data_IF_099944184569
#
_entry.id   IF_099944184569
#
_cell.length_a   1.000
_cell.length_b   1.000
_cell.length_c   1.000
_cell.angle_alpha   90.00
_cell.angle_beta   90.00
_cell.angle_gamma   90.00
#
_symmetry.space_group_name_H-M   'P 1'
#
loop_
_entity.id
_entity.type
_entity.pdbx_description
1 polymer ?
#
# COMPACT_ATOMS: atom_id res chain seq x y z
N UNK A 1 -3.24 13.54 20.55
CA UNK A 1 -3.45 12.09 19.97
C UNK A 1 -4.08 11.43 20.94
N UNK A 2 -5.33 11.02 21.13
CA UNK A 2 -5.86 10.25 21.55
C UNK A 2 -6.39 8.18 21.90
N UNK A 3 -5.71 7.43 22.60
CA UNK A 3 -6.71 6.02 22.10
C UNK A 3 -8.16 5.85 22.37
N UNK A 4 -8.79 5.37 21.47
CA UNK A 4 -9.74 4.96 20.98
C UNK A 4 -10.10 3.33 21.08
N UNK A 5 -8.78 2.81 20.83
CA UNK A 5 -9.35 1.34 21.11
C UNK A 5 -7.79 0.33 21.31
N UNK A 6 -7.75 -0.22 22.06
CA UNK A 6 -6.42 -0.86 22.18
C UNK A 6 -7.04 -2.61 22.94
N UNK A 7 -6.15 -3.47 22.17
CA UNK A 7 -6.36 -4.86 22.47
C UNK A 7 -4.57 -5.10 22.94
N UNK A 8 -4.13 -5.74 23.89
CA UNK A 8 -2.76 -6.36 23.94
C UNK A 8 -2.75 -7.62 23.85
N UNK A 9 -3.94 -8.63 23.68
CA UNK A 9 -3.46 -10.02 24.01
C UNK A 9 -2.97 -10.69 22.87
N UNK A 10 -1.53 -11.20 23.40
CA UNK A 10 -0.80 -12.26 21.81
C UNK A 10 -1.51 -13.07 21.52
N UNK A 11 -2.14 -13.44 20.18
CA UNK A 11 -2.98 -14.79 20.02
C UNK A 11 -2.33 -15.02 18.12
N UNK A 12 -2.65 -16.07 17.99
CA UNK A 12 -2.23 -16.68 16.57
C UNK A 12 -3.84 -16.45 15.48
N UNK A 13 -3.59 -15.82 14.97
CA UNK A 13 -4.60 -15.59 13.75
C UNK A 13 -4.89 -16.79 12.82
N UNK A 14 -5.81 -17.44 13.14
CA UNK A 14 -6.06 -19.19 12.01
C UNK A 14 -7.03 -18.72 10.66
N UNK A 15 -7.62 -17.45 11.26
CA UNK A 15 -8.39 -17.37 9.85
C UNK A 15 -8.77 -15.72 9.80
N UNK A 16 -8.94 -14.97 9.09
CA UNK A 16 -9.85 -13.34 9.01
C UNK A 16 -10.45 -12.84 10.57
N UNK A 17 -9.45 -12.30 11.16
CA UNK A 17 -10.14 -11.76 12.14
C UNK A 17 -10.29 -9.93 12.11
N UNK A 18 -11.77 -9.79 12.59
CA UNK A 18 -12.49 -8.16 12.49
C UNK A 18 -12.24 -7.73 13.64
N UNK A 19 -11.51 -6.45 13.69
CA UNK A 19 -11.42 -5.48 14.48
C UNK A 19 -12.22 -4.23 14.28
N UNK A 20 -13.33 -3.93 15.22
CA UNK A 20 -14.48 -2.85 15.09
C UNK A 20 -14.02 -1.84 15.75
N UNK A 21 -14.25 -0.90 15.54
CA UNK A 21 -14.01 0.67 16.47
C UNK A 21 -14.93 1.94 15.97
N UNK A 22 -15.00 2.71 16.75
CA UNK A 22 -15.37 4.00 16.12
C UNK A 22 -14.93 4.95 16.65
N UNK A 23 -15.38 6.04 15.55
CA UNK A 23 -14.99 7.82 16.01
C UNK A 23 -15.48 9.04 14.92
N UNK A 24 -15.50 9.80 14.89
CA UNK A 24 -16.20 10.76 14.66
C UNK A 24 -15.25 11.01 12.86
N UNK A 25 -15.70 11.58 11.93
CA UNK A 25 -14.39 11.73 10.54
C UNK A 25 -12.91 12.59 10.95
N UNK A 26 -12.08 11.43 11.29
CA UNK A 26 -10.46 12.43 11.27
C UNK A 26 -9.17 11.36 11.01
N UNK A 27 -8.50 12.02 11.10
CA UNK A 27 -6.88 11.43 10.72
C UNK A 27 -6.94 10.58 11.90
N UNK A 28 -6.41 9.36 11.46
CA UNK A 28 -6.91 7.51 12.73
C UNK A 28 -4.61 7.26 12.61
N UNK A 29 -4.58 7.17 13.68
CA UNK A 29 -3.26 5.91 13.69
C UNK A 29 -3.70 4.72 14.27
N UNK A 30 -3.31 4.02 13.59
CA UNK A 30 -3.45 2.13 13.52
C UNK A 30 -2.33 1.38 13.92
N UNK A 31 -1.78 1.21 14.58
CA UNK A 31 -0.77 0.41 15.50
C UNK A 31 -0.71 -1.17 15.78
N UNK A 32 -0.29 -1.82 14.36
CA UNK A 32 -0.31 -3.19 14.73
C UNK A 32 0.93 -4.09 14.96
N UNK A 33 1.00 -4.76 16.33
CA UNK A 33 2.57 -5.60 16.64
C UNK A 33 2.62 -6.82 16.23
N UNK A 34 3.22 -7.74 15.22
CA UNK A 34 3.04 -9.12 14.93
C UNK A 34 3.91 -9.61 14.09
N UNK A 35 4.04 -11.12 14.70
CA UNK A 35 4.71 -12.16 14.15
C UNK A 35 5.21 -12.47 12.89
N UNK A 36 5.72 -12.98 12.39
CA UNK A 36 5.32 -14.53 11.08
C UNK A 36 6.39 -15.07 11.26
N UNK A 37 6.68 -15.97 11.40
CA UNK A 37 7.63 -17.06 10.64
C UNK A 37 7.90 -17.68 9.36
N UNK A 38 9.03 -17.81 8.87
CA UNK A 38 9.65 -18.49 8.12
C UNK A 38 8.98 -20.07 7.93
N UNK A 39 9.24 -20.78 7.04
CA UNK A 39 9.04 -21.69 6.64
C UNK A 39 9.86 -22.73 7.27
N UNK A 40 11.00 -22.68 7.72
CA UNK A 40 11.84 -22.86 8.47
C UNK A 40 11.83 -23.42 9.70
N UNK A 41 11.10 -22.99 10.16
CA UNK A 41 10.68 -22.56 11.57
C UNK A 41 9.83 -23.12 11.87
N UNK A 42 8.66 -23.68 11.26
CA UNK A 42 7.47 -24.47 11.59
C UNK A 42 7.53 -25.75 10.44
N UNK A 43 7.69 -26.84 11.25
CA UNK A 43 7.67 -28.21 10.04
C UNK A 43 6.28 -28.37 9.35
N UNK A 44 5.40 -27.88 10.14
CA UNK A 44 4.16 -28.06 10.07
C UNK A 44 3.89 -26.90 8.43
N UNK A 45 4.31 -25.79 8.56
CA UNK A 45 4.02 -24.86 7.07
C UNK A 45 4.52 -25.21 6.14
N UNK A 46 3.13 -25.27 5.27
CA UNK A 46 3.43 -25.57 3.63
C UNK A 46 4.05 -24.63 3.25
N UNK A 47 4.41 -23.18 4.15
CA UNK A 47 4.56 -21.79 3.41
C UNK A 47 4.97 -21.40 4.14
N UNK A 48 5.67 -19.69 4.39
CA UNK A 48 6.15 -19.26 5.09
C UNK A 48 5.06 -18.09 5.82
N UNK A 49 4.70 -17.87 6.69
CA UNK A 49 2.98 -17.21 7.11
C UNK A 49 3.64 -15.66 7.12
N UNK A 50 2.02 -15.15 6.63
CA UNK A 50 1.85 -13.81 6.25
C UNK A 50 0.87 -13.01 6.71
N UNK A 51 0.05 -11.71 7.28
CA UNK A 51 -0.62 -11.18 7.81
C UNK A 51 -0.77 -9.62 6.92
N UNK A 52 -2.00 -9.65 6.30
CA UNK A 52 -2.30 -8.40 5.25
C UNK A 52 -3.15 -7.68 6.75
N UNK A 53 -2.99 -6.37 6.36
CA UNK A 53 -3.96 -4.94 6.91
C UNK A 53 -5.03 -4.90 5.50
N UNK A 54 -6.12 -4.02 6.37
CA UNK A 54 -6.97 -3.60 5.86
C UNK A 54 -7.83 -2.95 6.52
N UNK A 55 -8.47 -2.00 6.02
CA UNK A 55 -8.98 -1.02 7.12
C UNK A 55 -10.13 -0.24 5.82
N UNK A 56 -11.40 -0.66 6.47
CA UNK A 56 -12.73 0.11 5.80
C UNK A 56 -12.79 -0.26 4.08
N UNK A 57 -12.05 -2.08 3.90
CA UNK A 57 -12.22 -2.58 2.49
C UNK A 57 -11.26 -1.89 1.68
N UNK A 58 -9.72 -0.98 2.38
CA UNK A 58 -8.55 -0.38 1.51
C UNK A 58 -7.76 -1.43 2.73
N UNK A 59 -6.64 -2.18 1.15
CA UNK A 59 -5.55 -3.08 1.71
C UNK A 59 -4.35 -2.39 2.05
N UNK A 60 -3.77 -2.42 2.56
CA UNK A 60 -2.35 -1.92 2.76
C UNK A 60 -1.18 -2.77 2.61
N UNK A 61 -0.27 -2.25 1.82
CA UNK A 61 1.30 -2.99 1.58
C UNK A 61 2.06 -2.42 2.21
N UNK A 62 3.20 -2.82 3.11
CA UNK A 62 3.80 -4.07 3.10
C UNK A 62 2.88 -4.85 3.97
N UNK A 63 2.78 -6.00 3.82
CA UNK A 63 1.98 -7.27 4.50
C UNK A 63 3.89 -7.85 5.91
N UNK A 64 3.04 -8.20 7.21
CA UNK A 64 4.09 -9.14 7.82
C UNK A 64 4.36 -10.09 6.94
N UNK A 65 5.61 -10.58 6.86
CA UNK A 65 6.27 -11.26 5.68
C UNK A 65 7.21 -11.91 6.21
N UNK A 66 6.81 -13.74 6.64
CA UNK A 66 7.80 -14.62 7.63
C UNK A 66 9.24 -14.92 6.94
N UNK A 67 9.69 -14.62 5.84
CA UNK A 67 11.10 -14.53 5.05
C UNK A 67 11.49 -13.56 5.56
N UNK A 68 10.98 -12.63 5.77
CA UNK A 68 11.74 -11.56 6.32
C UNK A 68 11.75 -10.93 7.85
N UNK A 69 10.83 -11.45 8.39
CA UNK A 69 10.58 -11.30 9.99
C UNK A 69 11.34 -12.40 11.57
N UNK A 70 11.19 -13.56 9.71
CA UNK A 70 11.69 -14.79 11.03
C UNK A 70 11.60 -15.04 12.03
N UNK A 71 9.98 -14.89 12.88
CA UNK A 71 9.30 -15.17 14.18
C UNK A 71 9.44 -13.45 15.08
N UNK A 72 10.40 -12.56 14.65
CA UNK A 72 10.64 -11.53 15.36
C UNK A 72 9.68 -10.44 15.33
N UNK A 73 9.62 -9.56 15.78
CA UNK A 73 8.41 -8.71 15.91
C UNK A 73 8.89 -7.59 15.18
N UNK A 74 7.83 -7.02 14.60
CA UNK A 74 7.36 -5.66 13.60
C UNK A 74 6.24 -5.15 14.09
N UNK A 75 6.38 -3.87 14.19
CA UNK A 75 5.33 -2.32 14.40
C UNK A 75 4.98 -1.74 13.17
N UNK A 76 3.52 -2.64 12.89
CA UNK A 76 3.56 -1.39 11.84
C UNK A 76 2.17 -0.27 12.00
N UNK A 77 2.34 0.93 11.25
CA UNK A 77 1.53 2.04 11.82
C UNK A 77 0.93 2.44 10.49
N UNK A 78 -0.01 2.38 10.39
CA UNK A 78 -1.16 3.12 9.28
C UNK A 78 -1.86 4.58 9.99
N UNK A 79 -1.14 5.43 9.07
CA UNK A 79 -1.35 6.98 9.45
C UNK A 79 -2.75 6.88 8.04
N UNK A 80 -4.04 7.28 8.10
CA UNK A 80 -5.23 7.23 7.50
C UNK A 80 -6.06 8.23 7.82
N UNK A 81 -6.96 8.83 7.08
CA UNK A 81 -8.26 9.46 7.24
C UNK A 81 -9.26 8.66 6.81
N UNK A 82 -10.49 8.21 8.15
CA UNK A 82 -11.59 7.73 8.10
C UNK A 82 -12.10 8.60 7.95
N UNK A 83 -13.54 8.39 7.17
CA UNK A 83 -14.91 9.36 7.02
C UNK A 83 -16.30 8.76 7.72
N UNK A 84 -16.46 7.59 7.69
CA UNK A 84 -17.39 7.05 8.10
C UNK A 84 -17.14 7.01 10.32
N UNK A 85 -18.34 7.02 10.72
CA UNK A 85 -18.34 6.96 12.14
C UNK A 85 -17.79 5.57 12.76
N UNK A 86 -17.90 4.68 12.12
CA UNK A 86 -18.09 3.19 12.20
C UNK A 86 -16.90 3.00 11.07
N UNK A 87 -15.83 1.95 11.87
CA UNK A 87 -14.66 1.43 10.86
C UNK A 87 -14.03 0.08 11.26
N UNK A 88 -14.06 -1.11 10.50
CA UNK A 88 -13.43 -2.57 10.11
C UNK A 88 -11.76 -2.51 10.04
N UNK A 89 -11.18 -2.81 11.03
CA UNK A 89 -9.87 -3.41 10.44
C UNK A 89 -9.35 -4.88 10.54
N UNK A 90 -9.42 -5.48 9.40
CA UNK A 90 -9.22 -6.50 9.13
C UNK A 90 -8.01 -7.04 9.20
N UNK A 91 -7.89 -8.31 9.79
CA UNK A 91 -6.29 -9.05 9.68
C UNK A 91 -6.44 -10.04 9.07
N UNK A 92 -5.71 -10.22 8.21
CA UNK A 92 -5.87 -11.55 7.33
C UNK A 92 -4.88 -12.20 6.92
N UNK A 93 -4.81 -13.64 6.91
CA UNK A 93 -3.73 -14.68 6.50
C UNK A 93 -3.56 -14.57 5.12
N UNK A 94 -2.03 -14.78 4.74
CA UNK A 94 -2.33 -14.83 3.34
C UNK A 94 -2.94 -15.94 2.55
N UNK A 95 -2.69 -16.28 1.26
CA UNK A 95 -3.18 -17.48 0.80
C UNK A 95 -2.87 -18.55 1.43
N UNK A 96 -3.97 -19.78 1.45
CA UNK A 96 -3.66 -21.09 1.94
C UNK A 96 -2.62 -21.64 3.32
N UNK A 97 -3.39 -21.77 4.48
CA UNK A 97 -2.80 -22.67 5.51
C UNK A 97 -1.66 -21.68 6.27
N UNK A 98 -1.77 -19.81 5.49
CA UNK A 98 -0.30 -19.47 6.71
C UNK A 98 -1.14 -18.58 7.66
N UNK A 99 -0.47 -18.80 9.05
CA UNK A 99 -0.90 -18.37 10.32
C UNK A 99 -0.33 -17.20 10.52
N UNK A 100 -0.50 -16.14 11.93
CA UNK A 100 0.45 -15.33 11.92
C UNK A 100 -0.01 -14.96 13.47
N UNK A 101 1.22 -14.60 14.13
CA UNK A 101 0.62 -14.07 15.70
C UNK A 101 0.87 -12.67 16.03
N UNK A 102 -0.35 -11.99 16.06
CA UNK A 102 -0.65 -10.56 16.21
C UNK A 102 0.00 -10.40 17.95
N UNK A 103 0.32 -9.34 18.19
CA UNK A 103 0.78 -8.94 19.57
C UNK A 103 -0.09 -8.14 20.28
N UNK A 104 -0.28 -6.66 19.44
CA UNK A 104 -0.87 -5.38 20.22
C UNK A 104 -1.62 -4.95 18.57
N UNK A 105 -2.79 -4.49 18.57
CA UNK A 105 -3.61 -3.37 17.91
C UNK A 105 -3.71 -2.02 19.03
N UNK A 106 -3.48 -0.94 18.35
CA UNK A 106 -4.16 -0.11 18.94
C UNK A 106 -4.63 0.84 17.94
N UNK A 107 -5.43 1.83 18.10
CA UNK A 107 -5.95 2.63 17.22
C UNK A 107 -6.08 4.05 18.02
N UNK A 108 -5.19 4.92 17.25
CA UNK A 108 -5.79 6.82 18.15
C UNK A 108 -6.54 7.37 17.11
N UNK A 109 -7.47 8.12 17.77
CA UNK A 109 -7.41 9.97 16.89
C UNK A 109 -6.75 10.58 16.99
N UNK A 110 -6.23 11.59 16.06
CA UNK A 110 -4.98 12.54 15.36
C UNK A 110 -6.11 14.06 15.65
N UNK A 111 -5.51 14.81 15.79
CA UNK A 111 -5.86 16.18 15.13
C UNK A 111 -4.74 16.77 14.25
N UNK A 112 -5.66 16.25 12.87
CA UNK A 112 -4.60 17.17 11.43
C UNK A 112 -3.82 18.32 11.28
N UNK A 113 -4.22 18.89 12.79
CA UNK A 113 -3.46 20.51 12.80
C UNK A 113 -1.96 20.40 13.63
N UNK A 114 -1.94 19.00 14.53
CA UNK A 114 -0.62 18.68 15.37
C UNK A 114 0.54 18.47 14.48
N UNK A 115 1.62 18.02 14.79
CA UNK A 115 2.73 17.45 14.28
C UNK A 115 2.82 16.19 14.98
N UNK A 116 2.76 15.28 14.48
CA UNK A 116 2.53 13.51 15.00
C UNK A 116 4.28 13.11 15.43
N UNK A 117 4.15 13.02 17.28
CA UNK A 117 4.97 12.51 17.44
C UNK A 117 4.45 11.52 18.26
N UNK A 118 4.88 10.24 18.25
CA UNK A 118 4.83 9.03 18.56
C UNK A 118 6.21 8.66 19.50
N UNK A 119 5.96 8.47 20.74
CA UNK A 119 7.23 7.91 21.79
C UNK A 119 6.43 6.10 21.86
N UNK A 120 7.35 5.22 22.06
CA UNK A 120 7.23 4.37 21.91
C UNK A 120 8.33 3.41 22.47
N UNK A 121 9.54 3.60 22.82
CA UNK A 121 10.54 2.49 23.53
C UNK A 121 10.48 1.39 22.95
N UNK A 122 9.79 1.21 21.86
CA UNK A 122 10.16 0.38 20.97
C UNK A 122 11.48 -0.61 20.70
N UNK A 123 11.73 -1.54 21.30
CA UNK A 123 13.17 -2.15 20.75
C UNK A 123 12.86 -3.33 19.93
N UNK A 124 13.89 -3.47 18.75
CA UNK A 124 14.18 -4.29 17.90
C UNK A 124 14.66 -6.16 18.87
N UNK A 125 14.17 -6.78 18.46
CA UNK A 125 14.46 -8.12 19.21
C UNK A 125 15.75 -8.32 17.95
N UNK A 126 16.59 -9.40 18.83
CA UNK A 126 18.10 -9.51 18.62
C UNK A 126 17.68 -10.33 16.85
N UNK A 127 18.17 -9.28 15.73
CA UNK A 127 17.71 -10.78 14.62
C UNK A 127 18.89 -9.63 13.36
N UNK A 128 18.85 -10.08 12.32
CA UNK A 128 19.70 -9.64 11.18
C UNK A 128 18.91 -8.98 10.25
N UNK A 129 19.20 -8.12 9.68
CA UNK A 129 18.80 -7.43 8.56
C UNK A 129 17.30 -7.22 8.63
N UNK A 130 16.00 -6.71 9.12
CA UNK A 130 14.89 -7.18 9.28
C UNK A 130 14.12 -5.98 9.23
N UNK A 131 12.94 -5.47 8.49
CA UNK A 131 11.81 -4.44 8.96
C UNK A 131 11.93 -4.91 10.33
N UNK A 132 11.78 -3.70 11.45
CA UNK A 132 11.34 -3.49 12.53
C UNK A 132 10.34 -2.86 12.73
N UNK A 133 10.49 -1.40 12.38
CA UNK A 133 8.77 -0.67 12.67
C UNK A 133 8.57 0.16 10.84
N UNK A 134 7.47 -0.21 10.60
CA UNK A 134 7.22 0.43 9.16
C UNK A 134 6.17 1.52 9.36
N UNK A 135 6.50 2.60 9.25
CA UNK A 135 4.80 3.71 9.11
C UNK A 135 4.14 4.29 7.30
N UNK A 136 3.17 3.49 7.34
CA UNK A 136 2.14 3.95 6.27
C UNK A 136 1.54 5.07 6.39
N UNK A 137 1.86 6.17 5.24
CA UNK A 137 0.94 7.54 5.27
C UNK A 137 0.29 6.80 4.18
N UNK A 138 -1.04 7.39 4.40
CA UNK A 138 -2.29 6.71 3.14
C UNK A 138 -2.88 7.29 2.90
N UNK A 139 -2.50 8.55 1.45
CA UNK A 139 -3.21 10.05 1.05
C UNK A 139 -2.92 10.89 1.83
N UNK A 140 -1.29 10.97 2.29
CA UNK A 140 -0.99 11.92 2.90
C UNK A 140 0.27 12.67 2.70
N UNK A 141 0.22 13.67 2.77
CA UNK A 141 1.85 14.38 2.39
C UNK A 141 2.72 14.42 3.43
N UNK A 142 4.25 14.29 2.93
CA UNK A 142 4.80 14.05 4.24
C UNK A 142 5.87 15.59 3.69
N UNK A 143 6.57 16.23 4.93
CA UNK A 143 7.37 17.39 4.57
C UNK A 143 8.63 17.37 5.12
N UNK A 144 8.56 15.93 6.33
CA UNK A 144 10.01 16.00 7.16
C UNK A 144 9.35 14.64 8.37
N UNK A 145 10.09 13.82 8.38
CA UNK A 145 10.18 13.42 9.74
C UNK A 145 11.58 12.85 10.65
N UNK A 146 11.45 12.94 11.97
CA UNK A 146 12.70 12.98 12.78
C UNK A 146 12.37 11.49 13.73
N UNK A 147 13.10 10.14 13.40
CA UNK A 147 13.41 8.96 14.38
C UNK A 147 14.49 9.58 15.76
N UNK A 148 14.08 9.42 16.40
CA UNK A 148 15.34 9.18 17.64
C UNK A 148 15.49 7.40 17.88
N UNK A 149 17.05 7.89 17.62
CA UNK A 149 17.37 5.96 17.69
C UNK A 149 18.46 6.03 19.05
N UNK A 150 18.07 4.96 19.93
CA UNK A 150 18.95 4.92 20.71
C UNK A 150 20.17 3.09 19.89
N UNK A 151 21.13 3.08 19.76
CA UNK A 151 21.74 2.35 19.88
C UNK A 151 23.11 1.85 19.62
N UNK A 152 23.70 0.70 20.02
CA UNK A 152 25.14 0.47 20.45
C UNK A 152 26.16 -0.19 19.87
N UNK A 153 27.60 0.05 19.85
CA UNK A 153 28.54 -0.77 19.71
C UNK A 153 28.33 -2.28 20.37
N UNK A 154 28.87 -3.16 19.81
CA UNK A 154 28.95 -4.63 20.80
C UNK A 154 29.84 -5.23 20.31
N UNK A 155 30.69 -6.32 20.94
CA UNK A 155 31.85 -6.79 20.72
C UNK A 155 31.87 -7.95 19.13
N UNK A 156 30.36 -8.29 18.78
CA UNK A 156 30.37 -9.23 17.19
C UNK A 156 29.43 -8.66 16.43
N UNK A 157 28.55 -8.21 16.88
CA UNK A 157 27.85 -7.34 15.93
C UNK A 157 27.13 -6.56 16.56
N UNK A 158 27.12 -5.05 16.31
CA UNK A 158 26.80 -4.04 16.90
C UNK A 158 24.90 -3.41 16.32
N UNK A 159 24.12 -2.61 17.27
CA UNK A 159 23.00 -2.22 16.86
C UNK A 159 23.07 -1.30 15.55
N UNK A 160 22.69 -1.68 14.37
CA UNK A 160 22.40 -1.15 13.04
C UNK A 160 21.07 -1.15 12.88
N UNK A 161 20.72 0.58 12.52
CA UNK A 161 19.61 1.09 11.64
C UNK A 161 19.45 1.72 10.49
N UNK A 162 18.75 0.79 9.36
CA UNK A 162 18.73 1.54 8.03
C UNK A 162 17.14 2.26 7.87
N UNK A 163 17.18 3.12 7.14
CA UNK A 163 15.52 4.33 6.88
C UNK A 163 15.62 3.88 5.31
N UNK A 164 14.58 3.63 4.75
CA UNK A 164 13.68 3.32 3.92
C UNK A 164 12.82 4.42 3.28
N UNK A 165 12.43 5.18 2.38
CA UNK A 165 11.28 6.16 1.92
C UNK A 165 10.63 5.34 0.51
N UNK A 166 9.78 4.74 0.88
CA UNK A 166 8.95 4.12 -0.73
C UNK A 166 9.75 2.94 -1.48
N UNK A 167 10.35 2.06 -0.65
CA UNK A 167 11.99 1.12 -0.63
C UNK A 167 13.13 1.50 -1.11
N UNK A 168 12.85 2.84 -1.83
CA UNK A 168 14.67 3.58 -1.62
C UNK A 168 14.94 3.89 0.05
N UNK A 169 16.61 3.07 -0.22
CA UNK A 169 17.45 3.55 1.14
C UNK A 169 17.50 4.96 1.18
N UNK A 170 17.70 5.15 2.39
CA UNK A 170 18.55 6.82 2.69
C UNK A 170 19.99 6.59 3.01
N UNK A 171 20.58 6.37 2.03
CA UNK A 171 22.32 6.11 2.38
C UNK A 171 22.68 7.33 2.81
N UNK A 172 23.65 6.94 4.18
CA UNK A 172 24.74 7.51 4.35
C UNK A 172 26.10 8.83 3.40
N UNK A 173 25.64 9.24 3.10
CA UNK A 173 26.58 9.47 1.89
C UNK A 173 27.85 10.12 2.27
N UNK A 174 28.02 10.15 3.67
CA UNK A 174 29.35 10.87 4.68
C UNK A 174 30.31 9.49 4.94
N UNK A 175 29.61 8.27 4.98
CA UNK A 175 29.82 7.17 5.60
C UNK A 175 30.67 5.97 4.53
N UNK A 176 31.91 5.81 4.41
CA UNK A 176 32.31 4.70 3.79
C UNK A 176 31.52 3.63 3.50
N UNK A 177 31.91 2.59 2.57
CA UNK A 177 31.61 2.07 1.19
C UNK A 177 30.74 0.98 2.46
N UNK A 178 31.11 0.49 3.34
CA UNK A 178 30.69 -0.53 4.87
C UNK A 178 29.69 -0.02 5.22
N UNK A 179 29.39 1.35 5.53
CA UNK A 179 28.50 1.77 6.20
C UNK A 179 27.59 2.66 5.96
N UNK A 180 27.88 2.87 4.79
CA UNK A 180 26.95 3.95 4.15
C UNK A 180 25.59 3.47 3.79
N UNK A 181 24.96 2.16 3.76
CA UNK A 181 23.66 1.71 3.78
C UNK A 181 22.94 2.00 5.23
N UNK A 182 23.98 2.07 6.28
CA UNK A 182 23.30 2.17 7.64
C UNK A 182 23.59 3.55 8.20
N UNK A 183 22.11 4.31 8.10
CA UNK A 183 21.80 5.67 8.86
C UNK A 183 22.91 5.68 10.40
N UNK A 184 22.16 5.08 11.63
CA UNK A 184 22.35 4.26 12.75
C UNK A 184 23.53 3.29 12.55
N UNK A 185 24.92 3.63 13.18
CA UNK A 185 25.79 2.43 13.32
C UNK A 185 26.26 2.08 14.21
N UNK A 186 26.19 1.26 15.14
CA UNK A 186 26.43 0.84 16.60
C UNK A 186 28.16 0.80 16.33
N UNK A 187 28.62 0.09 15.47
CA UNK A 187 29.60 -0.25 14.77
C UNK A 187 30.91 0.79 14.96
N UNK A 188 30.72 2.18 14.08
CA UNK A 188 31.40 3.33 14.41
C UNK A 188 31.68 3.85 16.07
N UNK A 189 30.48 3.77 16.94
CA UNK A 189 31.04 4.21 18.36
C UNK A 189 32.03 4.18 18.92
N UNK A 190 32.75 4.60 19.68
CA UNK A 190 34.06 3.97 20.32
C UNK A 190 34.00 3.44 21.57
N UNK A 191 34.41 2.50 22.04
CA UNK A 191 34.37 1.47 22.93
C UNK A 191 34.47 2.35 24.04
N UNK A 192 35.04 3.71 24.24
CA UNK A 192 34.73 4.36 25.54
C UNK A 192 33.53 4.56 25.95
N UNK A 193 32.84 5.16 24.66
CA UNK A 193 31.03 5.32 24.78
C UNK A 193 30.50 4.59 23.52
N UNK A 194 29.92 2.89 23.92
CA UNK A 194 29.30 2.28 23.26
C UNK A 194 28.41 2.56 22.79
N UNK A 195 27.13 3.78 23.11
CA UNK A 195 25.53 3.85 23.35
C UNK A 195 25.35 4.94 22.78
N UNK A 196 24.56 5.76 22.00
CA UNK A 196 24.10 6.92 21.46
C UNK A 196 22.79 6.96 21.21
N UNK A 197 22.13 7.89 21.98
CA UNK A 197 21.12 8.50 21.62
C UNK A 197 21.31 9.19 20.20
N UNK A 198 21.01 9.09 18.90
CA UNK A 198 20.98 10.06 17.78
C UNK A 198 19.46 10.42 17.39
N UNK A 199 19.27 11.48 17.24
CA UNK A 199 18.21 12.10 16.20
C UNK A 199 18.49 12.45 15.07
N UNK A 200 18.17 12.86 13.97
CA UNK A 200 18.07 12.77 12.48
C UNK A 200 16.79 13.13 11.82
N UNK A 201 17.01 14.37 11.09
CA UNK A 201 15.10 15.19 10.23
C UNK A 201 15.86 14.35 8.92
N UNK A 202 14.70 13.94 8.19
CA UNK A 202 15.27 13.65 6.85
C UNK A 202 13.88 14.73 6.39
N UNK A 203 14.45 15.46 5.44
CA UNK A 203 13.41 16.36 4.76
C UNK A 203 13.19 15.64 3.28
N UNK A 204 11.74 15.51 3.08
CA UNK A 204 11.47 14.59 1.95
C UNK A 204 11.00 15.01 0.79
N UNK A 205 9.73 16.14 1.66
CA UNK A 205 8.81 16.61 0.53
C UNK A 205 7.68 15.80 0.17
N UNK A 206 7.48 14.52 0.59
CA UNK A 206 6.26 13.75 -0.30
C UNK A 206 5.36 14.82 -0.60
N UNK A 207 4.79 14.30 -1.85
CA UNK A 207 3.42 15.03 -2.23
C UNK A 207 2.71 14.00 -1.61
N UNK A 208 0.98 14.67 -1.85
CA UNK A 208 -0.10 14.19 -1.14
C UNK A 208 0.18 12.71 -2.05
N UNK A 209 0.03 11.21 -1.52
CA UNK A 209 -0.09 9.94 -1.98
C UNK A 209 0.22 8.53 -1.04
N UNK A 210 0.47 7.37 -1.17
CA UNK A 210 0.76 6.64 -0.50
C UNK A 210 1.87 6.24 -0.59
N UNK A 211 2.84 6.63 0.89
CA UNK A 211 4.05 6.57 1.20
C UNK A 211 4.00 5.80 2.16
N UNK A 212 5.50 5.09 2.80
CA UNK A 212 6.05 4.12 3.39
C UNK A 212 7.60 4.39 3.67
N UNK A 213 7.43 4.23 4.89
CA UNK A 213 8.96 4.30 5.84
C UNK A 213 9.26 3.16 6.51
N UNK A 214 10.35 2.69 6.46
CA UNK A 214 10.83 1.72 7.14
C UNK A 214 12.12 2.16 7.50
N UNK A 215 11.82 1.17 8.41
CA UNK A 215 12.95 1.15 9.67
C UNK A 215 13.79 -0.25 9.67
N UNK A 216 15.06 -1.02 9.01
CA UNK A 216 15.19 -1.79 9.24
C UNK A 216 16.57 -2.12 10.36
N UNK A 217 15.94 -3.35 11.03
CA UNK A 217 17.10 -3.38 12.24
C UNK A 217 18.39 -4.75 12.12
N UNK A 218 19.55 -4.08 12.40
CA UNK A 218 20.44 -5.72 12.27
C UNK A 218 20.42 -5.58 14.08
N UNK A 219 20.89 -6.31 14.52
CA UNK A 219 20.30 -6.64 16.38
C UNK A 219 19.03 -6.09 16.84
N UNK A 220 19.52 -5.03 17.91
CA UNK A 220 18.83 -4.42 19.07
C UNK A 220 18.90 -2.79 18.75
N UNK A 221 18.25 -2.50 18.10
CA UNK A 221 18.59 -0.78 18.35
C UNK A 221 16.64 -0.01 18.75
N UNK A 222 16.63 0.78 19.31
CA UNK A 222 15.57 1.03 19.74
C UNK A 222 15.13 2.29 19.48
N UNK A 223 13.94 2.65 19.33
CA UNK A 223 13.42 4.09 18.56
C UNK A 223 12.57 4.41 19.86
N UNK A 224 13.16 5.87 20.08
CA UNK A 224 12.63 6.35 21.60
C UNK A 224 11.31 7.36 21.17
N UNK A 225 11.60 7.75 20.20
CA UNK A 225 10.74 8.58 19.09
C UNK A 225 10.35 8.70 18.23
N UNK A 226 9.37 8.94 17.69
CA UNK A 226 9.80 9.60 15.88
C UNK A 226 8.40 10.41 15.55
N UNK A 227 9.15 11.59 15.11
CA UNK A 227 8.07 12.92 14.89
C UNK A 227 7.93 13.18 13.46
N UNK A 228 6.76 13.36 13.01
CA UNK A 228 6.32 13.46 11.62
C UNK A 228 5.65 14.60 11.84
N UNK A 229 5.82 15.49 10.61
CA UNK A 229 5.97 16.40 10.31
C UNK A 229 5.04 16.14 8.92
N UNK A 230 3.83 16.23 8.85
CA UNK A 230 3.01 16.64 7.31
C UNK A 230 2.64 17.71 6.98
N UNK A 231 2.31 17.72 5.09
CA UNK A 231 1.98 18.50 4.87
C UNK A 231 0.46 18.89 5.13
N UNK A 232 0.38 20.05 4.39
CA UNK A 232 -1.33 20.48 4.11
C UNK A 232 -2.06 18.97 4.14
N UNK A 233 -2.38 18.37 5.16
CA UNK A 233 -3.47 17.78 5.38
C UNK A 233 -4.67 17.72 4.56
N UNK A 234 -4.97 16.86 3.32
CA UNK A 234 -5.79 17.17 3.03
C UNK A 234 -7.21 16.90 3.83
N UNK A 235 -8.50 17.85 2.71
CA UNK A 235 -9.90 17.42 4.12
C UNK A 235 -9.99 16.20 3.72
N UNK A 236 -10.84 15.74 4.85
CA UNK A 236 -11.07 14.41 5.38
C UNK A 236 -12.38 14.17 4.09
N UNK A 237 -12.79 12.96 3.43
CA UNK A 237 -13.23 12.59 2.11
C UNK A 237 -14.51 12.78 2.89
N UNK A 238 -15.56 13.62 2.65
CA UNK A 238 -16.74 13.22 2.82
C UNK A 238 -17.82 12.35 2.89
N UNK A 239 -17.05 11.51 1.70
CA UNK A 239 -17.69 10.81 1.10
C UNK A 239 -17.00 9.65 0.17
N UNK A 240 -17.17 8.51 0.14
CA UNK A 240 -16.95 7.45 -0.10
C UNK A 240 -17.46 7.05 -2.18
N UNK A 241 -17.11 7.43 -3.18
CA UNK A 241 -17.77 7.53 -4.18
C UNK A 241 -18.65 5.60 -4.69
N UNK A 242 -19.42 5.46 -5.04
CA UNK A 242 -20.03 4.18 -5.28
C UNK A 242 -21.01 4.13 -6.47
N UNK A 243 -21.20 2.81 -7.08
CA UNK A 243 -21.51 2.63 -7.92
C UNK A 243 -22.92 3.28 -8.46
N UNK A 244 -24.04 4.18 -7.19
CA UNK A 244 -24.94 4.61 -7.59
C UNK A 244 -25.05 5.99 -7.49
N UNK A 245 -23.77 6.59 -6.51
CA UNK A 245 -23.27 7.79 -6.88
C UNK A 245 -21.40 7.92 -6.92
N UNK A 246 -21.45 8.23 -8.23
CA UNK A 246 -20.06 7.98 -8.27
C UNK A 246 -19.36 9.34 -8.45
N UNK A 247 -19.74 10.36 -7.75
CA UNK A 247 -19.39 11.65 -8.01
C UNK A 247 -18.04 12.00 -7.31
N UNK A 248 -17.26 12.03 -8.37
CA UNK A 248 -15.69 12.44 -7.58
C UNK A 248 -15.92 13.27 -6.63
N UNK A 249 -14.91 12.97 -5.76
CA UNK A 249 -14.33 13.90 -4.45
C UNK A 249 -13.46 15.03 -4.49
N UNK A 250 -12.87 14.97 -5.25
CA UNK A 250 -11.57 15.99 -5.84
C UNK A 250 -10.13 14.99 -5.94
N UNK A 251 -10.52 14.09 -5.53
CA UNK A 251 -9.17 12.93 -5.31
C UNK A 251 -9.93 11.38 -6.28
N UNK A 252 -8.95 10.83 -6.72
CA UNK A 252 -9.34 9.53 -7.44
C UNK A 252 -8.46 8.05 -6.21
N UNK A 253 -7.79 9.06 -5.57
CA UNK A 253 -7.12 7.49 -4.24
C UNK A 253 -8.00 7.39 -3.60
N UNK A 254 -9.27 8.16 -3.59
CA UNK A 254 -9.82 7.62 -2.37
C UNK A 254 -11.23 6.74 -3.03
N UNK A 255 -11.54 6.37 -4.22
CA UNK A 255 -12.40 5.29 -4.74
C UNK A 255 -11.88 4.01 -4.25
N UNK A 256 -13.13 3.06 -4.11
CA UNK A 256 -12.11 1.70 -3.89
C UNK A 256 -11.98 0.81 -5.22
N UNK A 257 -11.21 0.16 -4.74
CA UNK A 257 -10.55 -0.86 -6.06
C UNK A 257 -11.86 -1.00 -7.43
N UNK A 258 -12.94 -1.35 -6.47
CA UNK A 258 -13.87 -1.64 -7.62
C UNK A 258 -14.36 -0.31 -8.40
N UNK A 259 -14.72 0.81 -7.57
CA UNK A 259 -14.83 2.23 -8.27
C UNK A 259 -13.56 2.29 -9.39
N UNK A 260 -12.66 2.65 -8.57
CA UNK A 260 -11.43 3.26 -9.68
C UNK A 260 -11.50 2.35 -11.10
N UNK A 261 -11.22 0.91 -10.36
CA UNK A 261 -11.73 -0.05 -11.80
C UNK A 261 -12.60 0.37 -12.96
N UNK A 262 -13.62 0.32 -12.44
CA UNK A 262 -14.84 0.45 -13.23
C UNK A 262 -15.15 1.84 -13.62
N UNK A 263 -14.45 3.16 -13.44
CA UNK A 263 -13.98 4.24 -14.04
C UNK A 263 -12.86 3.85 -14.72
N UNK A 264 -11.57 3.40 -14.76
CA UNK A 264 -11.21 2.55 -15.87
C UNK A 264 -11.89 2.38 -17.01
N UNK A 265 -12.16 1.09 -16.79
CA UNK A 265 -13.02 0.07 -17.54
C UNK A 265 -14.27 1.32 -18.70
N UNK A 266 -14.74 1.90 -18.14
CA UNK A 266 -16.22 2.81 -18.66
C UNK A 266 -15.44 3.67 -19.35
N UNK A 267 -14.03 4.63 -18.85
CA UNK A 267 -13.38 5.72 -19.81
C UNK A 267 -12.99 4.92 -21.55
N UNK A 268 -12.42 3.31 -21.13
CA UNK A 268 -11.39 3.09 -22.24
C UNK A 268 -12.32 2.21 -22.86
N UNK A 269 -13.62 1.47 -22.54
CA UNK A 269 -14.26 0.88 -23.34
C UNK A 269 -15.72 1.03 -23.09
N UNK A 270 -15.99 2.13 -23.08
CA UNK A 270 -17.35 2.49 -22.85
C UNK A 270 -17.82 2.07 -24.35
N UNK A 271 -19.23 1.52 -24.29
CA UNK A 271 -19.79 1.43 -25.83
C UNK A 271 -19.27 0.17 -26.91
N UNK A 272 -18.31 -0.83 -26.12
CA UNK A 272 -18.19 -1.99 -26.64
C UNK A 272 -18.39 -2.80 -25.60
N UNK A 273 -18.36 -4.11 -25.86
CA UNK A 273 -18.82 -5.26 -25.86
C UNK A 273 -18.46 -5.38 -23.97
N UNK A 274 -19.65 -6.56 -23.62
CA UNK A 274 -18.98 -6.87 -22.26
C UNK A 274 -17.96 -7.71 -21.83
N UNK A 275 -17.69 -8.77 -22.97
CA UNK A 275 -16.18 -9.49 -23.26
C UNK A 275 -14.84 -8.09 -23.10
N UNK A 276 -14.99 -7.09 -23.76
CA UNK A 276 -14.57 -6.37 -23.97
C UNK A 276 -13.80 -5.53 -22.62
N UNK A 277 -14.48 -4.80 -21.90
CA UNK A 277 -15.00 -4.48 -20.48
C UNK A 277 -14.28 -5.47 -19.88
N UNK A 278 -14.39 -6.72 -19.44
CA UNK A 278 -13.86 -8.34 -18.48
C UNK A 278 -12.69 -8.10 -19.12
N UNK A 279 -11.92 -8.08 -20.50
CA UNK A 279 -10.91 -7.92 -21.15
C UNK A 279 -9.88 -6.71 -20.77
N UNK A 280 -10.41 -5.46 -20.45
CA UNK A 280 -9.84 -4.39 -20.02
C UNK A 280 -9.38 -4.46 -18.71
N UNK A 281 -10.15 -4.87 -18.45
CA UNK A 281 -10.12 -5.13 -16.26
C UNK A 281 -9.07 -6.30 -16.14
N UNK A 282 -9.17 -7.49 -16.87
CA UNK A 282 -8.14 -8.17 -16.76
C UNK A 282 -7.25 -7.80 -17.15
N UNK A 283 -6.69 -6.54 -17.56
CA UNK A 283 -5.00 -6.23 -18.00
C UNK A 283 -4.47 -5.39 -16.80
N UNK A 284 -5.25 -5.00 -15.95
CA UNK A 284 -5.14 -4.31 -14.83
C UNK A 284 -4.79 -5.38 -13.91
N UNK A 285 -5.67 -6.45 -13.50
CA UNK A 285 -5.18 -7.51 -12.59
C UNK A 285 -4.05 -8.18 -12.92
N UNK A 286 -3.89 -8.63 -14.39
CA UNK A 286 -2.71 -9.35 -14.75
C UNK A 286 -1.49 -8.93 -14.72
N UNK A 287 -1.61 -7.22 -14.28
CA UNK A 287 0.12 -6.26 -14.30
C UNK A 287 -0.47 -6.47 -12.70
N UNK A 288 -1.10 -6.45 -12.04
CA UNK A 288 -1.04 -6.74 -9.90
C UNK A 288 -0.35 -8.08 -10.23
N UNK A 289 -0.84 -9.54 -10.48
CA UNK A 289 -0.49 -10.68 -10.36
C UNK A 289 0.93 -10.18 -11.31
N UNK A 290 1.79 -9.88 -12.02
CA UNK A 290 2.61 -9.75 -12.15
C UNK A 290 3.58 -9.82 -11.09
N UNK A 291 3.14 -8.28 -10.80
CA UNK A 291 4.00 -7.53 -9.18
C UNK A 291 5.31 -7.12 -9.67
N UNK A 292 5.24 -5.99 -10.81
CA UNK A 292 6.72 -5.24 -11.51
C UNK A 292 6.46 -4.11 -11.20
N UNK A 293 6.71 -3.92 -10.13
CA UNK A 293 6.62 -2.38 -9.42
C UNK A 293 7.04 -1.31 -9.91
N UNK A 294 8.30 -1.45 -10.60
CA UNK A 294 9.05 -0.64 -10.96
C UNK A 294 8.27 -0.49 -12.61
N UNK A 295 7.53 -1.53 -13.40
CA UNK A 295 7.24 -1.56 -14.38
C UNK A 295 5.14 -0.07 -14.64
N UNK A 296 4.43 -0.86 -13.65
CA UNK A 296 3.36 -0.88 -13.13
C UNK A 296 2.74 -0.01 -11.86
N UNK A 297 3.62 -0.97 -10.71
CA UNK A 297 3.07 -0.88 -9.73
C UNK A 297 2.91 -2.08 -8.90
N UNK A 298 2.33 -2.02 -7.51
CA UNK A 298 1.80 -2.93 -6.65
C UNK A 298 0.12 -3.38 -6.73
N UNK A 299 -0.52 -2.51 -6.81
CA UNK A 299 -1.73 -2.32 -6.50
C UNK A 299 -2.93 -1.37 -7.50
N UNK A 300 -4.05 -1.70 -7.92
CA UNK A 300 -5.25 -0.79 -8.60
C UNK A 300 -5.01 0.35 -8.23
N UNK A 301 -4.56 1.04 -7.37
CA UNK A 301 -4.64 2.35 -7.19
C UNK A 301 -3.58 2.66 -7.97
N UNK A 302 -1.80 2.22 -7.76
CA UNK A 302 -0.65 2.53 -8.46
C UNK A 302 -1.10 2.16 -9.14
N UNK A 303 -1.46 1.08 -10.54
CA UNK A 303 -1.15 1.13 -11.88
C UNK A 303 -2.16 1.64 -12.27
N UNK A 304 -3.50 1.82 -12.03
CA UNK A 304 -4.39 2.83 -12.36
C UNK A 304 -4.01 4.43 -12.58
N UNK A 305 -3.26 4.61 -11.39
CA UNK A 305 -3.27 6.14 -11.38
C UNK A 305 -1.41 6.90 -11.86
N UNK A 306 -0.79 5.62 -12.24
CA UNK A 306 0.40 5.75 -12.81
C UNK A 306 -0.07 6.71 -14.20
N UNK A 307 1.14 7.80 -14.24
CA UNK A 307 1.52 8.45 -15.32
C UNK A 307 1.18 7.76 -16.80
N UNK A 308 0.70 8.13 -17.36
CA UNK A 308 0.48 7.70 -18.93
C UNK A 308 0.11 5.88 -19.17
N UNK A 309 -0.27 5.72 -18.25
CA UNK A 309 -0.68 4.46 -18.15
C UNK A 309 -2.31 4.11 -18.77
N UNK A 310 -2.94 5.12 -18.67
CA UNK A 310 -4.05 5.16 -19.50
C UNK A 310 -4.92 6.11 -19.60
N UNK A 311 -5.30 6.44 -21.10
CA UNK A 311 -5.81 7.71 -21.55
C UNK A 311 -7.24 8.58 -20.85
N UNK A 312 -8.12 7.95 -20.16
CA UNK A 312 -9.03 7.90 -19.38
C UNK A 312 -8.78 8.88 -18.24
N UNK A 313 -7.47 8.80 -17.85
CA UNK A 313 -6.95 10.11 -16.55
C UNK A 313 -5.52 10.71 -17.10
N UNK A 314 -5.59 10.97 -18.33
CA UNK A 314 -4.20 11.68 -18.67
C UNK A 314 -4.39 12.73 -19.25
N UNK A 315 -5.63 12.53 -20.16
CA UNK A 315 -6.95 13.53 -21.23
C UNK A 315 -7.71 14.07 -20.37
N UNK A 316 -7.81 15.89 -20.71
CA UNK A 316 -8.86 16.44 -19.58
C UNK A 316 -10.06 16.19 -20.12
N UNK A 317 -10.55 16.13 -21.45
CA UNK A 317 -11.77 15.67 -22.25
C UNK A 317 -12.33 14.38 -21.55
N UNK A 318 -11.09 13.46 -21.58
CA UNK A 318 -12.18 12.53 -21.09
C UNK A 318 -12.06 12.34 -19.59
N UNK A 319 -11.33 12.73 -18.69
CA UNK A 319 -10.89 12.87 -17.28
C UNK A 319 -12.47 13.16 -16.33
N UNK A 320 -13.29 14.58 -17.19
CA UNK A 320 -14.13 15.16 -16.67
C UNK A 320 -15.67 13.62 -16.53
N UNK A 321 -15.56 13.06 -17.95
CA UNK A 321 -16.36 11.30 -17.55
C UNK A 321 -15.91 10.64 -16.48
N UNK A 322 -14.88 10.42 -16.24
CA UNK A 322 -14.37 9.67 -15.28
C UNK A 322 -14.42 10.20 -13.88
N UNK A 323 -14.34 11.52 -13.44
CA UNK A 323 -15.18 12.51 -12.45
C UNK A 323 -16.32 11.86 -11.83
N UNK A 324 -17.43 12.26 -13.28
CA UNK A 324 -18.81 11.91 -13.09
C UNK A 324 -19.33 11.20 -14.25
N UNK A 325 -19.60 9.70 -13.90
CA UNK A 325 -20.04 8.60 -14.92
C UNK A 325 -21.56 9.26 -15.30
N UNK A 326 -22.20 9.66 -13.97
CA UNK A 326 -23.49 9.64 -13.88
C UNK A 326 -24.33 11.12 -14.32
N UNK A 327 -23.48 12.27 -14.31
CA UNK A 327 -23.31 13.33 -14.69
C UNK A 327 -24.63 13.95 -15.91
N UNK A 328 -24.22 13.00 -16.67
CA UNK A 328 -25.43 12.74 -17.83
C UNK A 328 -26.34 11.96 -17.64
N UNK A 329 -27.75 12.23 -17.83
CA UNK A 329 -29.30 11.48 -17.70
C UNK A 329 -29.32 10.96 -18.93
N UNK A 330 -28.62 9.97 -18.84
CA UNK A 330 -28.80 8.93 -20.57
C UNK A 330 -28.52 7.89 -19.78
N UNK A 331 -29.58 6.73 -20.37
CA UNK A 331 -29.88 5.36 -20.03
C UNK A 331 -28.88 4.58 -20.66
N UNK A 332 -27.82 4.70 -21.47
CA UNK A 332 -27.37 3.92 -22.20
C UNK A 332 -25.94 4.11 -21.82
N UNK A 333 -25.65 5.35 -20.83
CA UNK A 333 -24.59 5.44 -20.01
C UNK A 333 -24.46 4.71 -18.76
N UNK A 334 -25.35 5.38 -18.41
CA UNK A 334 -25.75 4.38 -16.92
C UNK A 334 -25.64 2.88 -17.11
N UNK A 335 -26.12 2.50 -18.02
CA UNK A 335 -26.02 1.34 -18.52
C UNK A 335 -24.22 0.68 -18.35
N UNK A 336 -23.97 1.73 -19.39
CA UNK A 336 -22.50 1.61 -19.91
C UNK A 336 -21.75 1.66 -18.57
N UNK A 337 -21.91 2.49 -17.97
CA UNK A 337 -21.05 2.58 -15.83
C UNK A 337 -21.32 1.06 -15.44
N UNK A 338 -22.60 1.11 -14.84
CA UNK A 338 -23.17 -0.60 -14.10
C UNK A 338 -22.33 -1.50 -14.69
N UNK A 339 -22.75 -1.57 -16.40
CA UNK A 339 -21.36 -3.18 -16.94
C UNK A 339 -20.17 -2.65 -16.46
N UNK A 340 -19.65 -1.55 -16.83
CA UNK A 340 -18.01 -1.48 -16.11
C UNK A 340 -17.82 -1.66 -14.65
N UNK A 341 -18.94 -1.59 -13.77
CA UNK A 341 -18.36 -1.44 -11.83
C UNK A 341 -19.12 -3.20 -12.18
N UNK A 342 -19.69 -3.82 -12.69
CA UNK A 342 -20.16 -4.81 -12.76
C UNK A 342 -18.44 -6.01 -13.29
N UNK A 343 -18.16 -5.63 -14.25
CA UNK A 343 -16.89 -5.91 -14.85
C UNK A 343 -15.91 -6.05 -13.79
N UNK A 344 -15.43 -5.22 -13.64
CA UNK A 344 -14.51 -4.79 -12.38
C UNK A 344 -15.01 -5.66 -11.27
N UNK A 345 -15.74 -5.52 -10.59
CA UNK A 345 -16.27 -6.47 -9.02
C UNK A 345 -15.80 -7.78 -9.51
N UNK A 346 -16.11 -8.40 -10.78
CA UNK A 346 -16.03 -9.66 -10.88
C UNK A 346 -14.53 -10.22 -11.37
N UNK A 347 -13.93 -9.20 -12.11
CA UNK A 347 -12.64 -9.27 -12.38
C UNK A 347 -12.01 -9.10 -10.44
N UNK A 348 -12.02 -8.15 -10.23
CA UNK A 348 -11.40 -7.87 -8.76
C UNK A 348 -11.75 -9.36 -8.13
N UNK A 349 -12.32 -9.79 -7.61
CA UNK A 349 -13.21 -11.42 -6.56
C UNK A 349 -13.03 -12.23 -7.89
N UNK A 350 -12.54 -12.56 -8.87
CA UNK A 350 -12.28 -13.50 -9.72
C UNK A 350 -13.25 -14.59 -9.97
N UNK A 351 -14.23 -13.88 -10.18
CA UNK A 351 -15.64 -14.74 -10.51
C UNK A 351 -16.06 -15.01 -11.73
N UNK A 352 -14.93 -14.46 -12.80
CA UNK A 352 -15.26 -14.58 -14.47
C UNK A 352 -13.43 -14.87 -14.44
N UNK A 353 -13.06 -15.79 -15.24
CA UNK A 353 -11.79 -15.80 -16.05
C UNK A 353 -11.28 -15.22 -17.19
N UNK A 354 -10.12 -15.31 -17.41
CA UNK A 354 -9.35 -14.04 -17.78
C UNK A 354 -9.65 -14.41 -19.75
N UNK A 355 -10.78 -13.64 -20.18
CA UNK A 355 -10.46 -13.73 -21.73
C UNK A 355 -9.18 -13.64 -22.37
N UNK A 356 -8.24 -12.48 -21.89
CA UNK A 356 -7.10 -12.03 -22.45
C UNK A 356 -5.87 -13.40 -22.51
N UNK A 357 -5.58 -14.45 -21.89
CA UNK A 357 -5.03 -14.99 -21.29
C UNK A 357 -3.68 -13.96 -21.09
N UNK A 358 -4.00 -13.96 -20.11
CA UNK A 358 -2.48 -13.05 -19.86
C UNK A 358 -2.36 -11.72 -19.87
N UNK A 359 -2.89 -11.01 -20.82
CA UNK A 359 -2.52 -10.15 -21.63
C UNK A 359 -2.11 -8.83 -20.70
N UNK A 360 -1.46 -8.12 -20.98
CA UNK A 360 -1.13 -6.95 -20.06
C UNK A 360 -0.93 -5.32 -20.48
N UNK A 361 -1.09 -5.24 -21.74
CA UNK A 361 -1.46 -4.54 -22.61
C UNK A 361 -2.23 -4.46 -23.86
N UNK A 362 -2.72 -3.69 -24.16
CA UNK A 362 -3.42 -3.18 -25.26
C UNK A 362 -3.55 -1.87 -25.76
N UNK A 363 -4.47 -1.59 -27.28
CA UNK A 363 -4.80 -0.73 -27.77
C UNK A 363 -5.98 -0.62 -28.66
N UNK A 364 -6.45 0.82 -28.70
CA UNK A 364 -7.58 0.52 -29.50
C UNK A 364 -7.86 1.08 -31.10
N UNK A 365 -8.06 0.43 -31.79
CA UNK A 365 -8.38 1.12 -33.27
C UNK A 365 -9.62 1.79 -33.96
N UNK A 366 -9.31 2.74 -34.73
CA UNK A 366 -7.95 2.86 -35.29
C UNK A 366 -6.88 3.47 -34.60
N UNK A 367 -5.56 3.24 -34.74
CA UNK A 367 -4.32 4.25 -34.36
C UNK A 367 -3.39 4.39 -35.40
N UNK A 368 -3.04 5.82 -35.24
CA UNK A 368 -1.53 6.49 -36.36
C UNK A 368 -0.07 5.46 -36.47
N UNK A 369 0.30 5.06 -35.14
CA UNK A 369 0.86 4.35 -35.03
C UNK A 369 1.06 3.34 -34.68
N UNK A 370 1.13 2.29 -34.75
CA UNK A 370 1.26 0.76 -33.82
C UNK A 370 2.40 0.50 -33.21
N UNK A 371 1.79 0.64 -31.74
CA UNK A 371 3.06 0.38 -31.00
C UNK A 371 4.46 -0.99 -31.11
N UNK A 372 5.60 -0.91 -31.28
CA UNK A 372 6.65 -1.77 -31.27
C UNK A 372 6.26 -3.38 -30.66
N UNK A 373 5.89 -3.07 -29.77
CA UNK A 373 5.78 -3.97 -28.91
C UNK A 373 4.14 -5.15 -29.42
N UNK A 374 3.68 -4.93 -30.01
CA UNK A 374 2.58 -5.42 -30.87
C UNK A 374 2.83 -6.09 -32.19
N UNK A 375 3.03 -7.59 -31.74
CA UNK A 375 2.99 -8.26 -32.85
C UNK A 375 1.96 -9.27 -32.81
N UNK A 376 2.36 -10.02 -33.89
CA UNK A 376 1.12 -10.99 -34.49
C UNK A 376 1.42 -12.03 -33.14
N UNK A 377 2.44 -12.59 -32.99
CA UNK A 377 3.07 -13.49 -31.76
C UNK A 377 2.64 -13.63 -30.66
N UNK A 378 2.43 -12.16 -29.91
CA UNK A 378 1.78 -11.72 -28.46
C UNK A 378 0.78 -11.44 -28.54
N UNK A 379 -0.63 -11.29 -29.55
CA UNK A 379 -1.67 -10.96 -29.92
C UNK A 379 -2.32 -12.11 -29.34
N UNK A 380 -3.07 -12.15 -28.20
CA UNK A 380 -3.95 -12.78 -27.35
C UNK A 380 -5.36 -12.66 -27.44
N UNK A 381 -6.23 -11.48 -27.85
CA UNK A 381 -7.42 -11.91 -27.98
C UNK A 381 -7.89 -10.38 -28.91
N UNK A 382 -8.43 -9.93 -29.77
CA UNK A 382 -9.21 -9.03 -30.42
C UNK A 382 -10.33 -9.51 -30.34
N UNK A 383 -11.38 -8.28 -29.61
CA UNK A 383 -12.84 -7.52 -29.58
C UNK A 383 -13.34 -6.47 -29.27
N UNK A 384 -14.01 -6.20 -30.30
CA UNK A 384 -14.67 -5.45 -31.04
C UNK A 384 -13.32 -4.10 -31.73
N UNK A 385 -12.74 -3.10 -31.24
CA UNK A 385 -11.83 -2.34 -31.61
C UNK A 385 -10.40 -2.55 -30.81
N UNK A 386 -10.17 -3.31 -29.78
CA UNK A 386 -9.31 -3.54 -28.61
C UNK A 386 -8.26 -4.80 -29.41
N UNK A 387 -6.96 -5.00 -28.96
CA UNK A 387 -6.05 -5.40 -29.41
C UNK A 387 -5.30 -5.65 -28.47
N UNK A 388 -5.32 -7.13 -27.58
CA UNK A 388 -4.79 -7.16 -26.47
C UNK A 388 -3.57 -8.15 -26.75
N UNK A 389 -2.90 -8.18 -25.89
CA UNK A 389 -0.99 -8.35 -26.00
C UNK A 389 -0.71 -8.93 -24.63
N UNK A 390 0.19 -10.17 -24.56
CA UNK A 390 0.92 -10.46 -23.49
C UNK A 390 2.31 -10.05 -23.91
N UNK A 391 3.36 -9.39 -22.60
CA UNK A 391 4.59 -9.03 -22.70
C UNK A 391 5.72 -9.79 -21.32
#
# INVERSE_FOLDING_TARGET
MQLIFEDNNERTIHETEKIHFSGPPSLFLIAVAARAKNKKQDSNLIDHESLSLQVDGHRYGPSFHGNKLKNLNQTVYILTQLSEQNHTLILAKGAKQKTATVKRVQVFRLNPNEDLTLVSDDTAEDGDRRPWIVCILDNLPLLSFTPTILYSRRKKDSDDGKVKIDGIEQRNLLASVKHFLWRFAGSLLPWTNPTKIDSETFQVNLPQGLHTIEFEADRMPTLQSFSLRLGTVPPIPKRIPTVDDPTWTGDFADDTDEILLARLIFGEAEGVSIEAKIAVGWTVKNRVLAQRKTEWGLDYHEIILKPNQYEAFSREDRLEKMRDPLKKDNESVKKAWRDSYDSAEKTIKGLIPDPTKGATNYYSTPIDHVPPWATEERKTLEVNNLHFYKL
#
